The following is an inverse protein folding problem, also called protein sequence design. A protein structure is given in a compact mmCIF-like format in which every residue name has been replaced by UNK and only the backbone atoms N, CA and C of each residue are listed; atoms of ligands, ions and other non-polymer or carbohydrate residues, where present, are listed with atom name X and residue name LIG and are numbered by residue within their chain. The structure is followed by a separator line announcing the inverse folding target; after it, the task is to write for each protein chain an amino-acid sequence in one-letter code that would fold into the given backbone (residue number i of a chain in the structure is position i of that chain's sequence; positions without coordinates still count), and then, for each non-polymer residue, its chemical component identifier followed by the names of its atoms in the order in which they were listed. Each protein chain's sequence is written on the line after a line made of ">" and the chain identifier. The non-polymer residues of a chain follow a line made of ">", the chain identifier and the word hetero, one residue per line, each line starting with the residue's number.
data_IF_262544251683
#
_entry.id   IF_262544251683
#
_cell.length_a   1.000
_cell.length_b   1.000
_cell.length_c   1.000
_cell.angle_alpha   90.00
_cell.angle_beta   90.00
_cell.angle_gamma   90.00
#
_symmetry.space_group_name_H-M   'P 1'
#
loop_
_entity.id
_entity.type
_entity.pdbx_description
1 polymer ?
#
# COMPACT_ATOMS: atom_id res chain seq x y z
N UNK A 1 33.71 -15.86 30.10
CA UNK A 1 32.52 -15.23 30.23
C UNK A 1 31.34 -15.90 29.41
N UNK A 2 30.29 -15.70 30.25
CA UNK A 2 29.10 -16.82 29.62
C UNK A 2 28.64 -16.65 28.24
N UNK A 3 28.89 -17.59 27.30
CA UNK A 3 28.22 -17.00 25.79
C UNK A 3 27.18 -16.35 25.17
N UNK A 4 26.19 -16.64 26.44
CA UNK A 4 25.04 -15.34 26.50
C UNK A 4 25.94 -13.47 26.05
N UNK A 5 26.63 -13.60 27.01
CA UNK A 5 26.86 -12.28 27.41
C UNK A 5 27.83 -11.62 25.84
N UNK A 6 28.55 -12.55 25.72
CA UNK A 6 29.73 -12.55 23.92
C UNK A 6 28.49 -12.15 23.17
N UNK A 7 27.05 -13.25 22.95
CA UNK A 7 26.14 -12.76 22.27
C UNK A 7 25.88 -11.26 22.50
N UNK A 8 25.57 -10.38 23.51
CA UNK A 8 25.05 -9.38 23.66
C UNK A 8 25.78 -8.23 23.55
N UNK A 9 27.33 -8.91 23.53
CA UNK A 9 28.48 -7.30 23.38
C UNK A 9 28.21 -7.68 21.99
N UNK A 10 28.31 -8.73 21.27
CA UNK A 10 28.24 -8.89 20.05
C UNK A 10 27.12 -7.94 19.15
N UNK A 11 26.04 -8.25 19.61
CA UNK A 11 24.60 -7.89 19.16
C UNK A 11 25.07 -6.11 19.42
N UNK A 12 25.36 -5.71 20.41
CA UNK A 12 25.63 -4.14 20.97
C UNK A 12 26.89 -3.36 20.09
N UNK A 13 27.48 -4.38 19.21
CA UNK A 13 28.55 -3.44 18.34
C UNK A 13 28.15 -3.39 16.75
N UNK A 14 26.38 -4.05 16.56
CA UNK A 14 25.71 -3.83 15.41
C UNK A 14 25.61 -2.27 14.96
N UNK A 15 25.50 -2.08 13.68
CA UNK A 15 25.11 -0.60 13.40
C UNK A 15 23.46 -0.48 14.30
N UNK A 16 23.49 0.93 14.56
CA UNK A 16 22.50 1.89 15.65
C UNK A 16 20.88 1.51 14.66
N UNK A 17 20.78 1.47 13.18
CA UNK A 17 19.51 1.02 12.19
C UNK A 17 19.12 -0.73 12.79
N UNK A 18 19.97 -1.37 12.74
CA UNK A 18 19.80 -2.63 12.85
C UNK A 18 19.44 -2.87 14.61
N UNK A 19 19.92 -2.49 15.54
CA UNK A 19 19.84 -2.58 16.82
C UNK A 19 18.24 -1.89 17.11
N UNK A 20 18.52 -1.13 16.45
CA UNK A 20 17.24 -0.02 16.82
C UNK A 20 15.75 -0.66 16.41
N UNK A 21 16.23 -1.53 14.74
CA UNK A 21 15.14 -2.12 14.41
C UNK A 21 14.49 -3.21 14.98
N UNK A 22 15.10 -4.40 15.79
CA UNK A 22 15.11 -5.29 16.09
C UNK A 22 14.88 -5.24 17.72
N UNK A 23 15.41 -4.10 18.27
CA UNK A 23 15.20 -3.87 19.46
C UNK A 23 13.64 -2.98 19.54
N UNK A 24 13.26 -2.38 18.58
CA UNK A 24 11.96 -1.78 18.73
C UNK A 24 10.79 -2.25 19.12
N UNK A 25 9.57 -1.51 20.02
CA UNK A 25 8.79 -1.68 20.48
C UNK A 25 7.93 -2.99 19.73
N UNK A 26 7.37 -2.41 18.56
CA UNK A 26 6.72 -3.33 17.77
C UNK A 26 7.42 -4.34 17.48
N UNK A 27 8.28 -4.62 17.34
CA UNK A 27 9.20 -5.85 16.71
C UNK A 27 9.34 -6.71 17.69
N UNK A 28 9.40 -6.07 19.32
CA UNK A 28 9.58 -6.79 20.62
C UNK A 28 8.11 -7.36 20.67
N UNK A 29 7.00 -6.58 20.14
CA UNK A 29 5.53 -7.20 20.62
C UNK A 29 5.32 -8.08 19.35
N UNK A 30 5.84 -8.08 18.01
CA UNK A 30 5.88 -9.33 17.12
C UNK A 30 6.35 -10.21 17.83
N UNK A 31 7.60 -10.09 18.32
CA UNK A 31 8.10 -11.73 18.84
C UNK A 31 7.29 -12.39 19.73
N UNK A 32 7.02 -11.23 20.85
CA UNK A 32 5.76 -11.65 22.22
C UNK A 32 5.14 -12.41 21.19
N UNK A 33 3.84 -12.08 20.42
CA UNK A 33 3.04 -12.57 19.57
C UNK A 33 3.52 -14.36 19.38
N UNK A 34 4.53 -14.45 18.69
CA UNK A 34 4.62 -15.75 18.26
C UNK A 34 5.20 -16.55 18.91
N UNK A 35 6.03 -16.13 20.55
CA UNK A 35 6.11 -16.37 21.65
C UNK A 35 5.14 -17.36 22.13
N UNK A 36 3.76 -16.58 22.58
CA UNK A 36 2.54 -17.02 23.03
C UNK A 36 2.24 -17.89 21.65
N UNK A 37 1.90 -17.95 21.01
CA UNK A 37 1.23 -18.80 19.72
C UNK A 37 1.89 -20.40 19.68
N UNK A 38 3.62 -19.93 19.52
CA UNK A 38 4.17 -21.06 20.34
C UNK A 38 4.79 -21.52 21.27
N UNK A 39 3.80 -21.10 22.28
CA UNK A 39 4.87 -21.24 23.68
C UNK A 39 6.12 -21.51 23.57
N UNK A 40 7.02 -20.25 23.06
CA UNK A 40 8.56 -20.32 23.06
C UNK A 40 9.37 -19.10 23.44
N UNK A 41 10.38 -19.18 23.41
CA UNK A 41 11.48 -18.30 24.07
C UNK A 41 12.15 -17.73 23.09
N UNK A 42 12.01 -16.53 22.12
CA UNK A 42 12.37 -16.27 20.43
C UNK A 42 13.48 -15.42 20.30
N UNK A 43 13.66 -13.97 21.50
CA UNK A 43 14.20 -12.81 21.33
C UNK A 43 16.03 -13.01 21.41
N UNK A 44 16.30 -14.20 22.44
CA UNK A 44 17.70 -14.65 22.05
C UNK A 44 17.85 -15.30 20.76
N UNK A 45 17.23 -15.92 20.25
CA UNK A 45 17.38 -16.35 18.66
C UNK A 45 17.19 -15.07 18.04
N UNK A 46 16.28 -14.12 17.92
CA UNK A 46 16.59 -13.27 17.22
C UNK A 46 17.92 -12.61 17.34
N UNK A 47 18.54 -12.29 18.21
CA UNK A 47 19.59 -11.66 18.88
C UNK A 47 21.08 -12.54 18.13
N UNK A 48 20.59 -13.95 18.16
CA UNK A 48 21.58 -15.11 16.98
C UNK A 48 21.98 -15.09 16.11
N UNK A 49 20.42 -15.04 15.12
CA UNK A 49 20.49 -14.36 13.60
C UNK A 49 20.78 -13.38 13.62
N UNK A 50 20.64 -11.82 14.35
CA UNK A 50 21.04 -10.37 14.09
C UNK A 50 22.84 -10.54 13.97
N UNK A 51 23.25 -11.47 14.87
CA UNK A 51 25.20 -11.45 14.85
C UNK A 51 25.29 -11.82 13.82
N UNK A 52 24.72 -12.88 13.08
CA UNK A 52 25.18 -13.97 11.72
C UNK A 52 25.67 -15.18 13.00
N UNK A 53 24.95 -15.66 14.18
CA UNK A 53 25.77 -16.87 14.97
C UNK A 53 25.19 -18.07 14.71
N UNK A 54 23.42 -17.61 13.96
CA UNK A 54 22.55 -18.51 13.63
C UNK A 54 22.53 -18.00 12.14
N UNK A 55 22.32 -18.83 10.92
CA UNK A 55 22.12 -18.42 9.46
C UNK A 55 20.35 -18.72 9.79
N UNK A 56 19.54 -17.77 8.87
CA UNK A 56 17.94 -18.16 8.77
C UNK A 56 17.27 -19.25 8.49
N UNK A 57 17.99 -20.12 7.92
CA UNK A 57 18.20 -21.27 7.02
C UNK A 57 18.18 -22.37 8.55
N UNK A 58 18.95 -22.15 9.58
CA UNK A 58 19.18 -23.25 10.32
C UNK A 58 18.37 -22.61 11.57
N UNK A 59 16.82 -21.93 11.61
CA UNK A 59 16.16 -21.26 12.14
C UNK A 59 15.44 -22.88 12.87
N UNK A 60 14.98 -23.53 12.13
CA UNK A 60 13.90 -24.56 12.83
C UNK A 60 14.66 -25.93 13.39
N UNK A 61 15.84 -25.84 13.08
CA UNK A 61 16.88 -26.59 13.57
C UNK A 61 16.96 -26.53 14.50
N UNK A 62 17.67 -25.33 15.26
CA UNK A 62 17.73 -24.32 16.50
C UNK A 62 16.16 -24.48 17.43
N UNK A 63 15.30 -24.43 16.74
CA UNK A 63 13.95 -24.45 17.88
C UNK A 63 13.76 -26.42 17.68
N UNK A 64 13.84 -26.96 16.79
CA UNK A 64 13.69 -28.88 17.11
C UNK A 64 14.69 -28.95 18.36
N UNK A 65 16.18 -28.24 18.08
CA UNK A 65 16.94 -28.86 19.31
C UNK A 65 16.54 -27.94 20.54
N UNK A 66 16.62 -26.66 20.54
CA UNK A 66 16.27 -26.08 22.20
C UNK A 66 15.20 -26.16 22.75
N UNK A 67 13.63 -26.19 21.81
CA UNK A 67 12.44 -26.69 22.04
C UNK A 67 11.81 -27.75 22.19
N UNK A 68 12.36 -28.97 21.25
CA UNK A 68 12.07 -29.81 20.78
C UNK A 68 10.64 -29.60 20.06
N UNK A 69 10.64 -28.62 19.11
CA UNK A 69 9.49 -28.80 18.02
C UNK A 69 9.69 -29.43 16.81
N UNK A 70 8.73 -30.10 16.16
CA UNK A 70 8.75 -30.43 15.02
C UNK A 70 9.16 -29.65 13.83
N UNK A 71 10.00 -29.84 12.76
CA UNK A 71 10.29 -29.18 11.60
C UNK A 71 9.51 -28.30 10.92
N UNK A 72 7.91 -28.85 11.07
CA UNK A 72 6.92 -28.08 10.47
C UNK A 72 6.37 -26.77 11.22
N UNK A 73 6.37 -27.06 12.63
CA UNK A 73 6.35 -25.92 13.64
C UNK A 73 7.24 -24.91 13.37
N UNK A 74 8.48 -25.45 13.53
CA UNK A 74 10.08 -24.85 13.37
C UNK A 74 10.11 -23.79 12.13
N UNK A 75 9.43 -24.51 10.88
CA UNK A 75 9.34 -23.79 9.29
C UNK A 75 8.38 -22.40 9.56
N UNK A 76 7.41 -22.44 10.06
CA UNK A 76 6.39 -21.90 10.24
C UNK A 76 6.76 -20.43 10.94
N UNK A 77 7.43 -20.53 12.16
CA UNK A 77 8.18 -19.82 13.48
C UNK A 77 8.93 -19.32 12.62
N UNK A 78 9.87 -19.76 11.58
CA UNK A 78 11.05 -18.76 11.02
C UNK A 78 10.40 -17.87 9.60
N UNK A 79 9.07 -18.73 9.25
CA UNK A 79 8.45 -17.45 8.14
C UNK A 79 7.71 -16.41 8.88
N UNK A 80 7.77 -16.56 10.06
CA UNK A 80 6.85 -15.43 10.49
C UNK A 80 8.11 -14.51 11.09
N UNK A 81 9.17 -15.05 12.01
CA UNK A 81 10.24 -14.10 11.74
C UNK A 81 11.29 -13.37 10.75
N UNK A 82 10.80 -14.42 9.91
CA UNK A 82 11.56 -13.65 8.62
C UNK A 82 10.79 -12.48 8.00
N UNK A 83 9.42 -12.52 8.14
CA UNK A 83 8.27 -11.72 7.56
C UNK A 83 8.12 -10.47 8.24
N UNK A 84 8.12 -10.76 9.87
CA UNK A 84 7.78 -9.24 10.55
C UNK A 84 8.94 -8.89 11.26
N UNK A 85 10.49 -9.95 11.10
CA UNK A 85 11.44 -9.24 12.14
C UNK A 85 12.57 -8.93 10.82
N UNK A 86 12.75 -9.48 10.06
CA UNK A 86 13.70 -9.73 9.31
C UNK A 86 14.11 -9.30 7.75
N UNK A 87 12.65 -9.18 7.39
CA UNK A 87 12.35 -9.02 6.29
C UNK A 87 13.10 -7.74 5.35
N UNK A 88 13.20 -6.75 6.28
CA UNK A 88 14.47 -5.38 5.68
C UNK A 88 15.56 -5.88 6.30
N UNK A 89 16.40 -6.76 7.01
CA UNK A 89 17.66 -6.86 7.43
C UNK A 89 18.13 -7.70 6.89
N UNK A 90 17.82 -8.97 6.31
CA UNK A 90 18.25 -10.27 5.90
C UNK A 90 17.94 -10.60 4.73
N UNK A 91 18.95 -10.41 3.57
CA UNK A 91 18.80 -11.18 2.45
C UNK A 91 18.43 -12.70 2.68
N UNK A 92 17.29 -13.08 1.96
CA UNK A 92 16.93 -14.60 2.04
C UNK A 92 18.59 -15.27 1.52
N UNK A 93 19.13 -14.99 0.89
CA UNK A 93 20.01 -15.47 0.03
C UNK A 93 21.32 -15.74 0.95
N UNK A 94 21.60 -14.44 1.93
CA UNK A 94 22.78 -14.11 1.91
C UNK A 94 23.26 -14.10 3.34
N UNK A 95 24.52 -14.75 3.55
CA UNK A 95 25.11 -14.82 5.76
C UNK A 95 25.29 -13.56 6.11
N UNK A 96 24.76 -12.35 5.40
CA UNK A 96 25.35 -11.18 5.79
C UNK A 96 24.11 -9.93 5.94
N UNK A 97 24.02 -9.45 7.46
CA UNK A 97 22.93 -8.60 7.45
C UNK A 97 23.64 -7.29 6.47
N UNK A 98 22.87 -6.93 5.83
CA UNK A 98 23.06 -5.50 4.94
C UNK A 98 22.89 -4.56 5.98
N UNK A 99 23.47 -3.33 5.82
CA UNK A 99 22.02 -1.92 6.27
C UNK A 99 21.25 -1.76 5.82
N UNK A 100 20.24 -1.22 6.05
CA UNK A 100 18.78 -0.87 5.94
C UNK A 100 19.04 -0.29 4.36
N UNK A 101 19.61 0.60 4.46
CA UNK A 101 19.50 2.00 3.77
C UNK A 101 20.13 0.87 1.98
N UNK A 102 21.31 -0.20 2.09
CA UNK A 102 22.20 -0.74 1.56
C UNK A 102 20.52 -1.21 0.57
N UNK A 103 19.86 -2.09 1.38
CA UNK A 103 18.92 -2.97 0.96
C UNK A 103 17.79 -2.60 0.14
N UNK A 104 17.46 -1.22 0.39
CA UNK A 104 16.33 -0.29 0.26
C UNK A 104 16.68 0.24 -1.05
N UNK A 105 18.25 0.64 -0.96
CA UNK A 105 18.51 1.08 -2.54
C UNK A 105 19.13 -0.05 -3.40
N UNK A 106 19.50 -1.55 -2.71
CA UNK A 106 19.15 -2.30 -4.20
C UNK A 106 17.52 -3.16 -4.71
N UNK A 107 16.92 -3.13 -3.81
CA UNK A 107 15.68 -3.35 -3.94
C UNK A 107 14.87 -2.16 -5.16
N UNK A 108 15.30 -0.63 -4.91
CA UNK A 108 15.16 0.16 -6.28
C UNK A 108 15.61 -0.09 -7.63
N UNK A 109 17.34 -0.58 -7.19
CA UNK A 109 17.93 -0.72 -8.60
C UNK A 109 17.54 -1.79 -9.02
N UNK A 110 17.25 -3.27 -8.35
CA UNK A 110 17.38 -4.41 -9.00
C UNK A 110 16.25 -4.94 -8.93
N UNK A 111 15.03 -4.49 -7.98
CA UNK A 111 14.31 -5.44 -7.70
C UNK A 111 12.61 -4.68 -7.83
N UNK A 112 12.41 -3.36 -7.89
CA UNK A 112 11.51 -2.51 -7.91
C UNK A 112 10.26 -3.36 -8.63
N UNK A 113 10.10 -4.08 -9.82
CA UNK A 113 9.11 -4.33 -10.16
C UNK A 113 8.37 -5.68 -9.30
N UNK A 114 9.26 -6.20 -8.89
CA UNK A 114 8.87 -7.14 -7.68
C UNK A 114 8.25 -6.66 -6.51
N UNK A 115 8.68 -5.61 -6.03
CA UNK A 115 8.13 -4.75 -5.11
C UNK A 115 6.95 -4.29 -5.60
N UNK A 116 6.39 -3.62 -6.80
CA UNK A 116 5.48 -2.78 -7.03
C UNK A 116 4.78 -3.64 -7.35
N UNK A 117 4.86 -5.03 -7.97
CA UNK A 117 3.91 -6.39 -7.79
C UNK A 117 3.77 -7.28 -6.48
N UNK A 118 4.58 -6.76 -5.77
CA UNK A 118 5.06 -8.18 -4.35
C UNK A 118 3.58 -7.88 -3.04
N UNK A 119 3.70 -9.00 -2.64
CA UNK A 119 2.43 -8.52 -1.27
C UNK A 119 2.57 -7.39 -0.24
N UNK A 120 1.44 -7.24 -0.09
CA UNK A 120 0.85 -6.25 0.51
C UNK A 120 1.76 -5.53 2.00
N UNK A 121 2.10 -6.59 2.90
CA UNK A 121 2.18 -6.41 4.07
C UNK A 121 3.95 -6.20 3.65
N UNK A 122 5.06 -6.83 2.80
CA UNK A 122 6.24 -6.09 2.59
C UNK A 122 5.88 -4.87 2.02
N UNK A 123 5.06 -4.30 1.24
CA UNK A 123 5.12 -3.08 0.83
C UNK A 123 4.86 -1.90 2.04
N UNK A 124 4.01 -2.32 2.90
CA UNK A 124 3.77 -1.64 4.20
C UNK A 124 5.02 -1.87 5.12
N UNK A 125 5.83 -2.78 5.17
CA UNK A 125 7.00 -2.64 6.15
C UNK A 125 7.79 -1.62 5.51
N UNK A 126 7.44 -1.78 4.17
CA UNK A 126 9.08 -0.59 3.50
C UNK A 126 8.56 0.52 3.20
N UNK A 127 6.97 0.78 3.48
CA UNK A 127 6.49 2.09 3.62
C UNK A 127 6.90 2.73 4.71
N UNK A 128 6.25 2.02 5.58
CA UNK A 128 6.69 2.23 7.23
C UNK A 128 8.41 2.95 7.51
N UNK A 129 9.58 2.05 7.03
CA UNK A 129 10.50 2.15 6.57
C UNK A 129 10.98 3.24 6.16
N UNK A 130 10.45 3.63 5.05
CA UNK A 130 10.40 4.98 4.24
C UNK A 130 10.58 5.97 4.54
N UNK A 131 9.25 6.29 4.99
CA UNK A 131 8.31 7.83 5.96
C UNK A 131 9.11 7.81 6.94
N UNK A 132 9.83 6.72 7.92
CA UNK A 132 10.49 6.87 8.72
C UNK A 132 12.14 7.45 8.77
N UNK A 133 12.47 7.39 7.67
CA UNK A 133 13.98 7.82 7.41
C UNK A 133 13.86 8.66 6.73
N UNK A 134 12.91 8.98 6.00
CA UNK A 134 12.50 11.03 4.94
C UNK A 134 12.10 11.68 6.15
N UNK A 135 11.55 11.58 7.47
CA UNK A 135 10.70 12.30 8.26
C UNK A 135 12.16 12.36 9.55
N UNK A 136 12.73 11.39 10.00
CA UNK A 136 13.88 11.56 10.70
C UNK A 136 15.26 11.71 10.14
N UNK A 137 14.74 12.26 9.21
CA UNK A 137 16.38 12.81 8.59
C UNK A 137 17.52 11.24 9.06
N UNK A 138 17.23 10.18 8.42
CA UNK A 138 17.70 9.00 8.61
C UNK A 138 18.93 9.27 7.33
N UNK A 139 20.05 7.89 7.10
CA UNK A 139 21.13 7.79 6.06
C UNK A 139 20.63 8.23 4.83
N UNK A 140 19.25 7.37 4.56
CA UNK A 140 18.65 7.10 3.70
C UNK A 140 18.29 8.85 2.60
N UNK A 141 18.87 9.04 2.09
CA UNK A 141 18.23 10.37 1.01
C UNK A 141 17.52 10.26 0.17
N UNK A 142 15.96 10.54 0.38
CA UNK A 142 15.14 10.76 -0.35
C UNK A 142 15.71 11.16 -2.33
N UNK A 143 16.73 12.10 -2.11
CA UNK A 143 17.20 12.16 -3.69
C UNK A 143 18.29 11.10 -4.49
N UNK A 144 18.72 10.31 -3.24
CA UNK A 144 19.36 9.56 -3.73
C UNK A 144 18.81 8.38 -4.66
N UNK A 145 17.42 8.07 -3.57
CA UNK A 145 16.53 6.95 -4.06
C UNK A 145 15.52 7.30 -5.37
N UNK A 146 15.49 8.64 -5.90
CA UNK A 146 14.72 9.32 -6.26
C UNK A 146 15.84 9.36 -8.03
N UNK A 147 17.07 9.48 -8.15
CA UNK A 147 18.23 9.43 -8.90
C UNK A 147 18.38 7.98 -9.45
N UNK A 148 18.35 6.99 -8.31
CA UNK A 148 18.38 5.05 -8.75
C UNK A 148 17.42 4.87 -9.44
N UNK A 149 15.51 5.81 -8.91
CA UNK A 149 14.75 5.84 -9.81
C UNK A 149 14.57 6.03 -11.14
N UNK A 150 15.00 6.98 -11.64
CA UNK A 150 14.96 7.57 -13.08
C UNK A 150 16.28 6.74 -13.63
N UNK A 151 17.65 6.43 -13.07
CA UNK A 151 18.30 5.80 -13.59
C UNK A 151 18.04 4.20 -13.76
N UNK A 152 16.81 3.59 -13.26
CA UNK A 152 16.77 1.84 -13.38
C UNK A 152 16.51 1.39 -14.71
N UNK A 153 17.26 0.56 -15.11
CA UNK A 153 17.07 -0.16 -16.09
C UNK A 153 16.19 -1.71 -15.96
N UNK A 154 15.49 -1.60 -15.18
CA UNK A 154 14.56 -2.83 -15.40
C UNK A 154 13.36 -2.80 -16.18
N UNK A 155 12.96 -4.07 -17.27
CA UNK A 155 12.15 -3.66 -18.02
C UNK A 155 10.85 -3.86 -17.37
N UNK A 156 10.04 -3.22 -17.32
CA UNK A 156 8.49 -3.17 -16.63
C UNK A 156 7.30 -3.75 -17.85
N UNK A 157 7.36 -3.14 -19.25
CA UNK A 157 6.95 -4.06 -19.89
C UNK A 157 7.43 -4.76 -21.79
N UNK A 158 6.56 -4.96 -22.41
CA UNK A 158 7.70 -6.11 -23.72
C UNK A 158 6.93 -5.75 -24.48
N UNK A 159 6.39 -4.62 -24.68
CA UNK A 159 5.80 -3.86 -25.73
C UNK A 159 6.96 -2.98 -26.60
N UNK A 160 7.05 -2.26 -27.97
CA UNK A 160 8.33 -1.66 -28.51
C UNK A 160 7.78 -0.12 -27.56
N UNK A 161 8.65 0.56 -27.69
CA UNK A 161 8.68 1.77 -26.76
C UNK A 161 9.88 2.56 -27.53
N UNK A 162 8.75 3.91 -27.79
CA UNK A 162 9.29 5.40 -28.72
C UNK A 162 9.66 6.22 -27.92
N UNK A 163 10.46 6.93 -27.87
CA UNK A 163 10.94 8.61 -27.46
C UNK A 163 11.33 9.03 -28.43
N UNK A 164 11.04 10.31 -28.65
CA UNK A 164 11.64 11.15 -29.96
C UNK A 164 11.69 10.25 -31.44
N UNK A 165 10.77 9.39 -31.52
CA UNK A 165 11.02 8.91 -32.96
C UNK A 165 11.80 7.55 -32.85
N UNK A 166 12.47 7.48 -31.85
CA UNK A 166 13.61 6.30 -32.23
C UNK A 166 13.14 5.20 -30.82
N UNK A 167 13.77 4.20 -31.18
CA UNK A 167 13.21 3.01 -30.12
C UNK A 167 13.69 2.76 -29.11
N UNK A 168 13.57 2.92 -28.10
CA UNK A 168 14.14 2.79 -26.62
C UNK A 168 13.55 1.24 -26.18
N UNK A 169 14.66 0.43 -25.14
CA UNK A 169 14.33 -0.20 -23.73
C UNK A 169 12.59 -0.02 -23.56
N UNK A 170 11.86 -0.61 -22.69
CA UNK A 170 10.88 -1.06 -21.94
C UNK A 170 11.32 -0.25 -20.92
N UNK A 171 12.46 0.27 -20.35
CA UNK A 171 12.59 0.08 -18.50
C UNK A 171 11.80 1.56 -18.06
N UNK A 172 11.50 1.26 -16.89
CA UNK A 172 11.66 2.18 -15.64
C UNK A 172 12.19 3.88 -15.85
N UNK A 173 13.22 4.01 -15.97
CA UNK A 173 13.64 4.82 -16.68
C UNK A 173 13.28 5.81 -17.64
N UNK A 174 13.09 5.23 -19.12
CA UNK A 174 12.69 5.21 -20.30
C UNK A 174 10.97 6.00 -20.11
N UNK A 175 10.28 4.73 -19.21
CA UNK A 175 8.75 5.10 -19.02
C UNK A 175 8.68 6.15 -18.35
N UNK A 176 9.86 6.90 -17.44
CA UNK A 176 9.69 7.95 -16.32
C UNK A 176 9.99 9.34 -17.48
N UNK A 177 11.16 8.91 -17.86
CA UNK A 177 11.20 10.07 -19.35
C UNK A 177 10.37 10.25 -20.03
N UNK A 178 9.68 9.54 -20.95
CA UNK A 178 8.48 9.64 -22.01
C UNK A 178 7.38 10.67 -20.79
N UNK A 179 6.92 9.86 -19.31
CA UNK A 179 5.58 11.17 -18.72
C UNK A 179 6.26 12.04 -18.32
N UNK A 180 7.25 12.07 -17.78
CA UNK A 180 7.83 13.72 -17.58
C UNK A 180 7.94 14.83 -18.42
N UNK A 181 8.89 14.31 -19.86
CA UNK A 181 8.66 14.72 -21.31
C UNK A 181 6.64 15.42 -21.68
N UNK A 182 5.84 14.51 -21.63
CA UNK A 182 4.71 14.79 -22.24
C UNK A 182 3.72 15.46 -20.78
N UNK A 183 4.09 15.46 -19.80
CA UNK A 183 3.14 16.11 -18.79
C UNK A 183 4.13 17.01 -18.19
N UNK A 184 5.66 17.29 -17.71
CA UNK A 184 6.14 17.91 -17.15
C UNK A 184 6.65 17.23 -15.66
N UNK A 185 7.72 18.18 -14.85
CA UNK A 185 8.21 17.12 -14.06
C UNK A 185 7.64 17.81 -12.92
N UNK A 186 6.46 18.43 -12.85
CA UNK A 186 5.43 18.89 -11.51
C UNK A 186 4.70 18.48 -10.87
N UNK A 187 4.14 18.27 -9.94
CA UNK A 187 2.98 17.42 -9.03
C UNK A 187 2.02 17.03 -10.33
N UNK A 188 1.38 16.39 -10.22
CA UNK A 188 0.12 15.84 -10.75
C UNK A 188 -0.56 14.64 -10.12
N UNK A 189 -2.29 15.05 -11.13
CA UNK A 189 -3.36 14.49 -10.05
C UNK A 189 -3.63 12.95 -10.80
N UNK A 190 -4.58 12.37 -10.39
CA UNK A 190 -4.74 11.11 -10.97
C UNK A 190 -5.81 10.96 -12.31
N UNK A 191 -6.01 12.99 -12.80
CA UNK A 191 -6.72 13.72 -13.91
C UNK A 191 -5.68 12.70 -15.07
N UNK A 192 -4.54 13.37 -15.20
CA UNK A 192 -3.03 13.70 -15.65
C UNK A 192 -2.43 12.10 -15.94
N UNK A 193 -2.51 11.50 -15.01
CA UNK A 193 -2.33 10.27 -15.11
C UNK A 193 -3.07 9.30 -15.58
N UNK A 194 -4.54 9.03 -15.52
CA UNK A 194 -5.36 8.68 -16.64
C UNK A 194 -5.47 8.93 -17.90
N UNK A 195 -5.62 10.24 -18.50
CA UNK A 195 -4.94 11.00 -19.20
C UNK A 195 -3.94 10.07 -20.12
N UNK A 196 -3.03 10.19 -18.93
CA UNK A 196 -1.76 9.70 -20.35
C UNK A 196 -1.85 8.19 -20.37
N UNK A 197 -1.95 7.36 -19.20
CA UNK A 197 -2.63 5.99 -19.35
C UNK A 197 -3.61 5.23 -20.85
N UNK A 198 -4.19 6.37 -20.90
CA UNK A 198 -5.10 6.15 -21.91
C UNK A 198 -4.70 6.66 -23.37
N UNK A 199 -4.13 7.78 -23.61
CA UNK A 199 -3.77 8.23 -24.72
C UNK A 199 -2.44 8.50 -25.34
N UNK A 200 -1.34 7.99 -24.47
CA UNK A 200 -0.46 8.16 -24.73
C UNK A 200 0.06 7.15 -25.98
N UNK A 201 1.10 7.69 -26.88
CA UNK A 201 1.23 6.12 -28.05
C UNK A 201 2.26 4.95 -27.29
N UNK A 202 2.62 5.20 -26.32
CA UNK A 202 3.54 4.28 -25.60
C UNK A 202 2.80 3.25 -24.92
N UNK A 203 1.48 3.80 -24.20
CA UNK A 203 0.52 3.42 -22.94
C UNK A 203 -0.89 2.62 -23.79
N UNK A 204 -1.14 3.26 -25.05
CA UNK A 204 -1.81 2.46 -26.08
C UNK A 204 -2.02 1.36 -26.18
N UNK A 205 -0.79 0.74 -26.46
CA UNK A 205 -0.63 -0.59 -26.99
C UNK A 205 -0.20 -1.62 -25.90
N UNK A 206 -0.36 -1.31 -24.59
CA UNK A 206 -0.34 -1.85 -23.45
C UNK A 206 -1.24 -2.65 -23.26
N UNK A 207 -1.65 -3.89 -22.67
CA UNK A 207 -2.33 -4.79 -22.35
C UNK A 207 -2.84 -4.29 -20.54
N UNK A 208 -3.80 -4.50 -20.16
CA UNK A 208 -4.57 -4.24 -18.69
C UNK A 208 -3.20 -4.28 -17.59
N UNK A 209 -2.76 -5.23 -17.52
CA UNK A 209 -1.89 -5.72 -16.50
C UNK A 209 -0.40 -4.76 -16.44
N UNK A 210 -0.03 -4.53 -18.10
CA UNK A 210 1.14 -3.72 -18.03
C UNK A 210 0.85 -2.21 -18.05
N UNK A 211 -0.64 -2.05 -18.16
CA UNK A 211 -1.12 -0.37 -17.68
C UNK A 211 -1.15 -0.18 -16.28
N UNK A 212 -1.42 -1.14 -15.48
CA UNK A 212 -1.59 -1.38 -14.03
C UNK A 212 -0.61 -1.14 -13.26
N UNK A 213 0.18 -1.47 -13.99
CA UNK A 213 2.12 -1.69 -13.57
C UNK A 213 2.77 0.25 -14.02
N UNK A 214 2.72 0.05 -14.97
CA UNK A 214 2.76 1.42 -15.08
C UNK A 214 2.31 2.47 -15.00
N UNK A 215 1.83 2.59 -14.36
CA UNK A 215 0.31 3.39 -12.91
C UNK A 215 0.95 3.17 -11.99
N UNK A 216 1.31 2.48 -11.28
CA UNK A 216 2.21 2.18 -10.15
C UNK A 216 2.99 3.10 -10.06
N UNK A 217 3.96 2.57 -11.39
CA UNK A 217 5.02 3.00 -11.09
C UNK A 217 5.01 4.66 -10.95
N UNK A 218 4.34 5.25 -11.87
CA UNK A 218 3.91 6.76 -11.82
C UNK A 218 3.35 7.26 -10.72
N UNK A 219 2.32 6.66 -10.14
CA UNK A 219 1.91 6.57 -9.21
C UNK A 219 3.83 6.56 -7.56
N UNK A 220 3.97 5.61 -7.85
CA UNK A 220 5.46 5.35 -6.44
C UNK A 220 5.97 6.88 -7.07
N UNK A 221 6.33 7.45 -8.70
CA UNK A 221 7.08 8.39 -8.57
C UNK A 221 6.79 9.69 -8.10
N UNK A 222 5.47 9.57 -8.36
CA UNK A 222 4.58 11.19 -7.15
C UNK A 222 4.83 11.30 -6.06
N UNK A 223 5.15 9.94 -5.46
CA UNK A 223 4.75 9.96 -3.83
C UNK A 223 6.37 10.09 -3.30
N UNK A 224 7.25 9.28 -4.04
CA UNK A 224 8.46 9.60 -3.89
C UNK A 224 9.66 10.81 -4.08
N UNK A 225 8.86 11.50 -4.93
CA UNK A 225 9.48 12.98 -5.54
C UNK A 225 8.44 13.84 -4.89
N UNK A 226 7.37 14.16 -4.38
CA UNK A 226 6.76 15.18 -3.70
C UNK A 226 7.01 14.84 -2.04
N UNK A 227 7.00 13.45 -1.80
CA UNK A 227 6.96 13.58 -0.26
C UNK A 227 7.46 14.75 0.20
N UNK A 228 7.06 15.36 1.66
CA UNK A 228 5.83 14.80 2.02
C UNK A 228 4.26 15.30 1.45
N UNK A 229 4.55 16.41 0.30
CA UNK A 229 3.41 17.09 -0.06
C UNK A 229 2.25 16.60 -0.76
N UNK A 230 2.75 15.83 -1.45
CA UNK A 230 2.13 14.50 -2.05
C UNK A 230 0.90 13.76 -1.46
N UNK A 231 1.40 13.51 0.22
CA UNK A 231 0.59 13.68 1.04
C UNK A 231 -0.53 14.39 2.05
N UNK A 232 -0.31 15.75 2.05
CA UNK A 232 -0.83 16.43 2.83
C UNK A 232 -2.14 16.24 3.43
N UNK A 233 -3.13 15.84 2.20
CA UNK A 233 -4.84 15.37 2.73
C UNK A 233 -4.73 14.02 3.28
N UNK A 234 -3.79 13.23 3.64
CA UNK A 234 -3.69 11.76 4.00
C UNK A 234 -3.03 11.96 6.24
N UNK A 235 -4.14 11.78 6.58
CA UNK A 235 -3.20 10.86 7.87
C UNK A 235 -2.00 10.20 7.72
N UNK A 236 -0.93 10.33 8.71
CA UNK A 236 0.14 9.89 8.39
C UNK A 236 0.42 7.85 8.02
N UNK A 237 -0.85 7.59 8.77
CA UNK A 237 -1.04 6.23 8.83
C UNK A 237 -1.32 5.26 8.15
N UNK A 238 -1.47 6.43 6.82
CA UNK A 238 -2.12 6.08 5.30
C UNK A 238 -0.49 6.60 4.46
N UNK A 239 -0.05 7.07 4.50
CA UNK A 239 1.00 7.80 3.89
C UNK A 239 1.37 6.22 3.20
N UNK A 240 1.72 5.96 1.83
CA UNK A 240 2.59 5.48 1.12
C UNK A 240 3.30 5.97 0.37
N UNK A 241 4.52 5.87 -0.14
CA UNK A 241 5.55 5.56 -0.67
C UNK A 241 5.55 4.84 -1.74
N UNK A 242 5.53 3.50 -1.87
CA UNK A 242 5.08 2.51 -2.69
C UNK A 242 3.54 2.36 -2.71
N UNK A 243 2.90 2.56 -3.81
CA UNK A 243 1.26 2.67 -3.60
C UNK A 243 0.98 1.06 -3.37
N UNK A 244 -0.10 0.86 -2.34
CA UNK A 244 -0.84 -0.60 -1.85
C UNK A 244 -1.91 -0.13 -2.59
N UNK A 245 -2.69 -1.51 -3.15
CA UNK A 245 -3.55 -1.69 -3.80
C UNK A 245 -4.69 -1.80 -2.77
N UNK A 246 -5.70 -0.81 -2.27
CA UNK A 246 -6.81 -1.46 -1.48
C UNK A 246 -7.58 -2.01 -2.48
N UNK A 247 -8.14 -3.21 -2.15
CA UNK A 247 -9.19 -3.98 -3.03
C UNK A 247 -10.43 -2.49 -2.85
N UNK A 248 -10.91 -2.30 -4.18
CA UNK A 248 -11.78 -0.79 -3.62
C UNK A 248 -12.97 -1.25 -3.57
N UNK A 249 -13.41 -1.48 -2.42
CA UNK A 249 -14.67 -0.74 -1.59
C UNK A 249 -15.09 0.16 -1.90
N UNK A 250 -14.20 1.34 -2.27
CA UNK A 250 -14.13 2.69 -2.37
C UNK A 250 -13.56 3.82 -3.50
N UNK A 251 -13.82 3.22 -5.09
CA UNK A 251 -13.19 4.33 -6.10
C UNK A 251 -14.59 5.19 -5.93
N UNK A 252 -15.67 4.99 -5.21
CA UNK A 252 -16.53 6.04 -4.80
C UNK A 252 -16.37 6.91 -3.90
N UNK A 253 -15.18 6.79 -2.98
CA UNK A 253 -15.19 7.93 -1.70
C UNK A 253 -14.04 8.70 -2.32
N UNK A 254 -13.34 8.45 -3.28
CA UNK A 254 -12.20 9.63 -3.90
C UNK A 254 -13.00 10.89 -4.29
N UNK A 255 -14.51 10.98 -4.32
CA UNK A 255 -15.09 12.32 -4.49
C UNK A 255 -15.10 13.27 -2.62
N UNK A 256 -14.38 13.44 -2.51
CA UNK A 256 -14.25 14.59 -1.30
C UNK A 256 -13.65 15.55 -1.58
N UNK A 257 -14.05 16.19 -2.86
CA UNK A 257 -14.11 17.32 -3.16
C UNK A 257 -15.29 17.74 -2.06
N UNK A 258 -15.03 18.80 -1.19
CA UNK A 258 -15.72 19.60 -0.26
C UNK A 258 -17.41 19.86 -1.31
N UNK A 259 -18.19 19.00 -0.97
CA UNK A 259 -19.43 19.12 -1.76
C UNK A 259 -20.49 19.35 -0.68
N UNK A 260 -21.84 20.45 -1.18
CA UNK A 260 -22.74 20.38 0.08
C UNK A 260 -23.03 19.47 0.86
N UNK A 261 -23.13 19.99 1.92
CA UNK A 261 -23.35 18.59 3.42
C UNK A 261 -24.38 17.10 2.48
N UNK A 262 -23.71 16.36 2.93
CA UNK A 262 -25.00 15.38 2.57
C UNK A 262 -26.33 15.43 3.07
N UNK A 263 -27.25 15.05 2.24
CA UNK A 263 -28.90 15.44 1.96
C UNK A 263 -29.52 14.42 2.92
N UNK A 264 -30.84 14.69 3.89
CA UNK A 264 -31.14 13.73 4.67
C UNK A 264 -31.34 12.26 4.37
N UNK A 265 -31.51 12.33 2.99
CA UNK A 265 -31.82 10.83 2.01
C UNK A 265 -30.34 10.19 2.08
N UNK A 266 -29.52 10.88 1.82
CA UNK A 266 -28.39 10.51 1.53
C UNK A 266 -27.29 9.59 2.97
N UNK A 267 -28.07 10.29 4.06
CA UNK A 267 -27.50 9.69 5.53
C UNK A 267 -29.22 9.07 5.90
N UNK A 268 -30.12 8.46 5.32
CA UNK A 268 -31.47 7.86 5.55
C UNK A 268 -30.83 6.63 4.99
N UNK A 269 -30.38 6.35 3.29
CA UNK A 269 -30.03 5.49 2.79
C UNK A 269 -28.11 4.51 3.76
N UNK A 270 -27.57 5.41 3.88
CA UNK A 270 -26.55 4.80 4.55
C UNK A 270 -26.99 4.33 6.15
N UNK A 271 -28.14 4.60 6.77
CA UNK A 271 -28.36 3.67 8.15
C UNK A 271 -29.17 2.48 7.75
N UNK A 272 -29.92 2.36 6.39
CA UNK A 272 -30.60 1.27 5.64
C UNK A 272 -30.17 0.41 5.19
N UNK A 273 -28.82 0.42 4.73
CA UNK A 273 -27.35 -0.16 4.03
C UNK A 273 -26.88 -0.99 5.71
N UNK A 274 -26.61 -0.63 6.63
CA UNK A 274 -25.91 -0.46 8.02
C UNK A 274 -27.21 -1.67 8.46
N UNK A 275 -28.32 -1.62 8.91
CA UNK A 275 -29.15 -2.43 8.96
C UNK A 275 -29.55 -3.53 8.00
N UNK A 276 -29.44 -3.32 6.61
CA UNK A 276 -29.25 -4.49 5.71
C UNK A 276 -28.28 -5.76 6.02
N UNK A 277 -27.33 -5.20 6.51
CA UNK A 277 -26.01 -6.08 7.12
C UNK A 277 -25.92 -6.95 8.02
N UNK A 278 -27.23 -6.84 8.67
CA UNK A 278 -27.51 -7.16 10.38
C UNK A 278 -28.80 -8.21 9.92
N UNK A 279 -29.61 -8.43 8.41
CA UNK A 279 -30.08 -9.51 8.42
C UNK A 279 -29.10 -10.40 7.59
N UNK A 280 -29.83 -11.78 7.51
CA UNK A 280 -29.90 -12.83 6.66
C UNK A 280 -30.18 -12.91 4.82
N UNK A 281 -28.86 -13.09 4.06
CA UNK A 281 -29.40 -12.85 2.91
C UNK A 281 -30.42 -13.81 2.09
N UNK A 282 -31.27 -13.08 1.69
CA UNK A 282 -32.64 -13.64 1.00
C UNK A 282 -33.89 -13.22 2.27
N UNK A 283 -34.14 -12.62 2.57
CA UNK A 283 -35.08 -12.45 4.01
C UNK A 283 -36.05 -11.32 3.52
N UNK A 284 -37.42 -11.85 4.07
CA UNK A 284 -38.52 -10.74 3.69
C UNK A 284 -37.65 -9.63 4.14
N UNK A 285 -37.07 -9.16 5.00
CA UNK A 285 -36.39 -8.02 5.55
C UNK A 285 -35.87 -7.32 4.78
N UNK A 286 -34.31 -8.10 4.17
CA UNK A 286 -33.37 -7.64 3.33
C UNK A 286 -34.46 -7.14 2.05
N UNK A 287 -35.36 -8.11 1.14
CA UNK A 287 -36.12 -7.19 0.64
C UNK A 287 -37.20 -5.67 0.83
N UNK A 288 -37.55 -6.02 2.29
CA UNK A 288 -38.54 -4.46 2.69
C UNK A 288 -37.10 -3.35 2.57
N UNK A 289 -35.95 -3.67 3.23
CA UNK A 289 -34.52 -2.82 3.34
C UNK A 289 -34.57 -2.12 1.71
N UNK A 290 -34.74 -3.32 0.41
CA UNK A 290 -34.22 -2.56 -0.81
C UNK A 290 -35.21 -2.02 -0.99
N UNK A 291 -36.26 -2.03 -1.05
CA UNK A 291 -37.41 -1.28 -1.68
C UNK A 291 -37.54 0.23 -1.23
N UNK A 292 -37.27 0.40 -0.02
CA UNK A 292 -36.68 1.13 0.86
C UNK A 292 -35.14 2.52 0.27
N UNK A 293 -34.93 1.96 0.47
CA UNK A 293 -33.46 2.14 -0.66
C UNK A 293 -33.88 2.88 -1.98
N UNK A 294 -34.83 2.27 -2.67
CA UNK A 294 -35.14 2.25 -4.07
C UNK A 294 -35.60 3.23 -4.07
N UNK A 295 -36.36 3.49 -3.10
CA UNK A 295 -37.48 4.53 -2.70
C UNK A 295 -36.81 5.90 -2.46
N UNK A 296 -36.32 5.39 -1.39
CA UNK A 296 -35.42 6.67 -1.13
C UNK A 296 -34.08 7.43 -2.19
N UNK A 297 -33.51 6.53 -3.03
CA UNK A 297 -33.07 7.45 -4.25
C UNK A 297 -33.61 7.39 -5.37
N UNK A 298 -35.24 7.00 -5.78
CA UNK A 298 -36.25 8.13 -6.34
C UNK A 298 -36.52 9.19 -5.85
N UNK A 299 -36.62 9.48 -4.66
CA UNK A 299 -36.96 10.92 -4.43
C UNK A 299 -35.97 11.45 -4.32
N UNK A 300 -34.45 11.29 -4.24
CA UNK A 300 -33.10 12.00 -4.47
C UNK A 300 -33.18 12.45 -5.80
N UNK A 301 -33.12 11.71 -6.87
CA UNK A 301 -33.52 11.57 -8.02
C UNK A 301 -34.99 13.00 -9.02
N UNK A 302 -36.15 12.73 -7.96
CA UNK A 302 -36.78 13.97 -8.50
C UNK A 302 -36.69 14.94 -7.82
N UNK A 303 -35.36 15.25 -6.20
CA UNK A 303 -35.23 16.70 -6.18
C UNK A 303 -34.63 17.05 -6.85
N UNK A 304 -33.31 16.41 -7.21
CA UNK A 304 -32.75 17.12 -8.37
C UNK A 304 -32.76 17.50 -9.77
N UNK A 305 -34.19 16.53 -9.91
CA UNK A 305 -35.08 16.98 -11.44
C UNK A 305 -36.07 18.18 -11.04
N UNK A 306 -36.54 18.49 -9.56
CA UNK A 306 -36.91 19.91 -9.28
C UNK A 306 -36.30 21.04 -9.46
N UNK A 307 -34.88 21.12 -9.15
CA UNK A 307 -34.17 22.44 -9.04
C UNK A 307 -33.71 22.37 -10.32
N UNK A 308 -33.95 21.88 -11.19
CA UNK A 308 -34.04 22.15 -12.95
C UNK A 308 -35.14 23.27 -13.49
N UNK A 309 -35.83 23.08 -12.38
CA UNK A 309 -37.40 24.04 -13.02
C UNK A 309 -37.78 24.91 -11.87
N UNK A 310 -37.95 26.47 -12.67
CA UNK A 310 -38.40 27.45 -11.90
C UNK A 310 -39.28 27.47 -10.74
N UNK A 311 -39.12 28.13 -9.76
CA UNK A 311 -40.06 27.81 -8.49
C UNK A 311 -41.62 28.10 -8.76
N UNK A 312 -42.67 27.43 -8.77
CA UNK A 312 -43.86 27.76 -8.69
C UNK A 312 -44.30 27.16 -10.30
N UNK A 313 -43.56 26.85 -10.92
CA UNK A 313 -43.79 25.54 -12.59
C UNK A 313 -45.10 25.31 -12.27
N UNK A 314 -45.81 24.44 -13.36
CA UNK A 314 -46.38 23.30 -13.37
C UNK A 314 -45.46 22.06 -13.44
N UNK A 315 -44.41 22.00 -14.04
CA UNK A 315 -43.71 20.61 -13.99
C UNK A 315 -42.93 20.01 -12.80
N UNK A 316 -42.45 21.85 -11.93
CA UNK A 316 -41.98 21.41 -10.29
C UNK A 316 -42.97 21.01 -9.78
N UNK A 317 -44.09 21.70 -10.13
CA UNK A 317 -45.00 20.97 -9.10
C UNK A 317 -45.52 19.32 -9.11
N UNK A 318 -45.34 19.15 -10.23
CA UNK A 318 -45.75 17.65 -10.92
C UNK A 318 -44.49 16.58 -10.51
N UNK A 319 -43.36 17.26 -10.33
CA UNK A 319 -42.26 16.47 -9.70
C UNK A 319 -42.62 16.39 -8.43
N UNK A 320 -42.46 17.68 -7.54
CA UNK A 320 -43.50 17.71 -5.73
C UNK A 320 -44.33 16.88 -5.70
N UNK A 321 -45.25 16.75 -6.69
CA UNK A 321 -46.53 15.69 -6.25
C UNK A 321 -45.99 14.27 -6.19
N UNK A 322 -45.17 14.01 -7.12
CA UNK A 322 -44.57 12.49 -7.74
C UNK A 322 -43.77 12.16 -5.90
N UNK A 323 -42.64 13.62 -5.71
CA UNK A 323 -42.35 13.01 -4.55
C UNK A 323 -43.18 12.94 -3.20
N UNK A 324 -44.07 13.67 -3.13
CA UNK A 324 -44.76 13.55 -1.96
C UNK A 324 -46.30 11.88 -1.97
N UNK A 325 -45.88 11.82 -2.94
CA UNK A 325 -46.36 10.47 -3.20
C UNK A 325 -45.53 8.98 -3.10
N UNK A 326 -44.77 8.93 -2.67
CA UNK A 326 -43.29 7.99 -2.48
C UNK A 326 -43.31 8.52 -1.27
N UNK A 327 -43.28 9.88 -0.45
CA UNK A 327 -43.49 9.87 1.41
C UNK A 327 -44.81 8.98 1.78
N UNK A 328 -45.71 9.04 1.18
CA UNK A 328 -46.97 8.16 2.21
C UNK A 328 -46.52 6.68 2.14
#
# INVERSE_FOLDING_TARGET
>A
MSYYNDCLIKFSKLPDEIRNKIGSVDAVDKINKIEADYKVKLKFLVILVAIGDIEIKYIPLYLEKKFQLNKIKGEEIKAKLVKHIFSLIVDKNSKTVRGVEEKIKDIFQNRLIETLNGDEEFKEVLNEELVAQFLSGGELKQGELLKVLLDNQERITHKNFIIDGRPHSPSIANWLKDFIKVNGSGVFDNLVLTEHITNSENTKILDEQEKMLVKRLFLFYRNLKFFPESMGDLPMEQWEIIPIEKESEGMAKARTVSGPPATAAEEKIKELKQEEKRYGKGGLEEKAIEEEIEKEKRIEELRAMAGQYPEGSLERKAVEEEMRKLEL
#
